data_IF_967828804957
#
_entry.id   IF_967828804957
#
_cell.length_a   1.000
_cell.length_b   1.000
_cell.length_c   1.000
_cell.angle_alpha   90.00
_cell.angle_beta   90.00
_cell.angle_gamma   90.00
#
_symmetry.space_group_name_H-M   'P 1'
#
loop_
_entity.id
_entity.type
_entity.pdbx_description
1 polymer ?
#
# COMPACT_ATOMS: atom_id res chain seq x y z
N UNK A 1 -26.10 -67.95 -9.98
CA UNK A 1 -26.35 -67.60 -12.03
C UNK A 1 -25.54 -66.95 -12.78
N UNK A 2 -24.37 -67.53 -12.84
CA UNK A 2 -23.25 -67.48 -14.74
C UNK A 2 -23.01 -65.55 -14.37
N UNK A 3 -22.00 -65.51 -14.44
CA UNK A 3 -20.48 -66.09 -14.98
C UNK A 3 -20.60 -66.11 -16.73
N UNK A 4 -19.44 -65.20 -17.22
CA UNK A 4 -18.91 -65.16 -18.14
C UNK A 4 -17.90 -64.07 -18.78
N UNK A 5 -16.21 -64.19 -18.29
CA UNK A 5 -15.77 -64.17 -19.12
C UNK A 5 -15.18 -63.69 -20.42
N UNK A 6 -13.91 -63.18 -20.66
CA UNK A 6 -13.45 -63.77 -21.73
C UNK A 6 -12.70 -61.93 -22.35
N UNK A 7 -11.71 -61.98 -22.66
CA UNK A 7 -10.22 -62.12 -23.07
C UNK A 7 -9.38 -61.34 -23.56
N UNK A 8 -8.43 -60.92 -23.33
CA UNK A 8 -7.12 -60.57 -23.24
C UNK A 8 -6.63 -61.06 -24.95
N UNK A 9 -6.10 -59.52 -25.67
CA UNK A 9 -4.93 -60.10 -26.53
C UNK A 9 -3.80 -58.73 -26.69
N UNK A 10 -2.54 -59.09 -26.31
CA UNK A 10 -1.66 -58.61 -26.79
C UNK A 10 -1.04 -58.49 -28.33
N UNK A 11 -0.50 -57.74 -29.05
CA UNK A 11 0.29 -57.80 -29.68
C UNK A 11 1.40 -56.56 -30.08
N UNK A 12 2.56 -56.50 -29.72
CA UNK A 12 4.04 -56.62 -29.94
C UNK A 12 4.35 -55.20 -31.69
N UNK A 13 5.30 -54.77 -31.06
CA UNK A 13 6.68 -53.63 -31.99
C UNK A 13 6.81 -54.64 -32.75
N UNK A 14 7.65 -54.12 -33.78
CA UNK A 14 9.10 -54.29 -34.27
C UNK A 14 9.81 -52.85 -34.38
N UNK A 15 10.73 -52.36 -34.62
CA UNK A 15 12.47 -52.87 -34.36
C UNK A 15 12.34 -52.15 -36.15
N UNK A 16 13.56 -51.32 -35.60
CA UNK A 16 15.26 -50.74 -36.14
C UNK A 16 14.72 -51.01 -38.34
N UNK A 17 15.18 -49.97 -38.64
CA UNK A 17 16.44 -49.99 -39.35
C UNK A 17 17.63 -48.56 -39.27
N UNK A 18 18.56 -48.81 -39.26
CA UNK A 18 20.07 -47.70 -39.45
C UNK A 18 20.17 -47.75 -41.10
N UNK A 19 20.30 -46.55 -41.66
CA UNK A 19 21.07 -46.52 -43.12
C UNK A 19 22.03 -45.31 -42.89
N UNK A 20 23.02 -45.72 -43.05
CA UNK A 20 24.25 -44.14 -43.25
C UNK A 20 24.12 -44.36 -44.93
N UNK A 21 24.80 -43.24 -45.05
CA UNK A 21 24.98 -42.60 -46.32
C UNK A 21 26.08 -41.18 -46.90
N UNK A 22 26.89 -40.88 -47.32
CA UNK A 22 28.22 -40.09 -46.88
C UNK A 22 27.97 -39.20 -48.10
N UNK A 23 28.00 -38.11 -47.79
CA UNK A 23 28.81 -37.28 -49.21
C UNK A 23 28.49 -36.09 -49.87
N UNK A 24 28.32 -34.40 -49.90
CA UNK A 24 29.06 -34.14 -50.93
C UNK A 24 29.28 -32.52 -50.62
N UNK A 25 30.35 -32.33 -50.59
CA UNK A 25 30.88 -30.99 -50.50
C UNK A 25 30.74 -29.97 -51.41
N UNK A 26 29.77 -28.39 -51.47
CA UNK A 26 29.61 -27.68 -51.97
C UNK A 26 29.93 -26.35 -51.54
N UNK A 27 31.27 -25.59 -51.79
CA UNK A 27 31.00 -24.77 -50.77
C UNK A 27 30.08 -23.11 -51.66
N UNK A 28 29.04 -22.69 -50.95
CA UNK A 28 28.23 -21.63 -51.42
C UNK A 28 28.80 -20.55 -50.23
N UNK A 29 29.56 -19.29 -50.68
CA UNK A 29 29.24 -18.69 -49.19
C UNK A 29 28.08 -17.57 -49.39
N UNK A 30 27.54 -17.67 -48.19
CA UNK A 30 26.27 -16.63 -47.72
C UNK A 30 26.86 -15.54 -46.52
N UNK A 31 26.67 -14.32 -47.18
CA UNK A 31 26.49 -13.09 -46.02
C UNK A 31 25.47 -13.54 -44.79
N UNK A 32 26.07 -14.10 -43.77
CA UNK A 32 24.86 -14.04 -42.55
C UNK A 32 24.62 -13.09 -42.04
N UNK A 33 23.61 -12.17 -42.08
CA UNK A 33 23.38 -10.92 -41.61
C UNK A 33 23.07 -11.39 -39.93
N UNK A 34 24.25 -11.02 -38.96
CA UNK A 34 23.63 -11.83 -37.35
C UNK A 34 22.21 -11.30 -37.13
N UNK A 35 21.38 -11.63 -36.99
CA UNK A 35 20.36 -11.95 -36.15
C UNK A 35 20.75 -11.85 -34.70
N UNK A 36 21.07 -11.08 -33.96
CA UNK A 36 21.62 -11.19 -32.54
C UNK A 36 20.41 -11.40 -31.53
N UNK A 37 19.93 -12.54 -30.90
CA UNK A 37 18.99 -12.66 -30.03
C UNK A 37 18.74 -11.48 -29.07
N UNK A 38 17.88 -10.84 -28.78
CA UNK A 38 17.57 -9.80 -27.71
C UNK A 38 17.83 -10.45 -26.78
N UNK A 39 18.86 -10.10 -25.62
CA UNK A 39 19.01 -10.22 -24.39
C UNK A 39 17.57 -9.41 -23.52
N UNK A 40 17.64 -10.34 -22.37
CA UNK A 40 16.05 -10.07 -21.59
C UNK A 40 16.94 -8.45 -21.08
N UNK A 41 15.97 -7.49 -21.39
CA UNK A 41 15.69 -6.58 -20.41
C UNK A 41 16.06 -6.90 -19.00
N UNK A 42 17.07 -6.49 -18.56
CA UNK A 42 17.04 -6.18 -17.10
C UNK A 42 15.96 -5.51 -16.59
N UNK A 43 15.12 -5.57 -15.65
CA UNK A 43 14.82 -4.77 -14.91
C UNK A 43 15.35 -3.93 -14.22
N UNK A 44 15.32 -2.54 -14.66
CA UNK A 44 16.43 -1.55 -14.50
C UNK A 44 16.88 -1.36 -12.55
N UNK A 45 17.71 -1.63 -12.92
CA UNK A 45 18.81 -1.11 -11.17
C UNK A 45 18.21 0.17 -10.83
N UNK A 46 17.40 0.22 -9.58
CA UNK A 46 17.00 1.72 -9.54
C UNK A 46 18.37 2.42 -9.22
N UNK A 47 18.54 3.63 -9.88
CA UNK A 47 20.02 4.14 -9.86
C UNK A 47 20.14 4.96 -8.81
N UNK A 48 21.48 4.67 -8.21
CA UNK A 48 21.65 5.05 -6.84
C UNK A 48 21.00 7.16 -6.09
N UNK A 49 20.30 7.18 -6.04
CA UNK A 49 19.60 8.17 -5.48
C UNK A 49 21.01 8.89 -4.91
N UNK A 50 21.74 10.75 -5.42
CA UNK A 50 22.39 10.95 -5.25
C UNK A 50 21.91 11.62 -3.68
N UNK A 51 22.67 12.10 -2.93
CA UNK A 51 22.27 12.24 -1.60
C UNK A 51 21.78 13.72 -1.77
N UNK A 52 20.83 13.94 -1.62
CA UNK A 52 20.09 14.84 -1.52
C UNK A 52 20.15 15.43 -0.24
N UNK A 53 21.16 16.88 0.08
CA UNK A 53 21.54 17.48 0.70
C UNK A 53 20.13 17.97 1.85
N UNK A 54 20.51 17.98 3.28
CA UNK A 54 19.93 18.46 4.08
C UNK A 54 18.36 17.52 4.66
N UNK A 55 18.33 17.05 5.64
CA UNK A 55 17.13 16.76 6.07
C UNK A 55 15.97 17.43 6.04
N UNK A 56 15.09 17.52 4.92
CA UNK A 56 13.74 18.26 4.93
C UNK A 56 12.83 18.17 6.22
N UNK A 57 13.48 18.58 7.16
CA UNK A 57 12.36 18.57 8.64
C UNK A 57 11.03 18.34 7.96
N UNK A 58 10.13 17.58 8.36
CA UNK A 58 8.63 17.63 8.98
C UNK A 58 8.14 18.84 8.76
N UNK A 59 7.41 19.38 8.13
CA UNK A 59 6.37 20.26 8.29
C UNK A 59 5.66 20.26 9.52
N UNK A 60 5.84 20.90 10.50
CA UNK A 60 4.87 20.48 11.62
C UNK A 60 3.67 21.64 11.53
N UNK A 61 2.32 20.24 11.72
CA UNK A 61 1.17 21.57 11.64
C UNK A 61 0.70 21.44 12.60
N UNK A 62 0.35 23.02 13.14
CA UNK A 62 0.06 23.42 14.75
C UNK A 62 -1.76 22.92 14.56
N UNK A 63 -2.20 22.49 15.26
CA UNK A 63 -3.20 22.42 15.61
C UNK A 63 -4.47 23.96 15.21
N UNK A 64 -5.48 23.98 15.39
CA UNK A 64 -5.92 25.14 15.03
C UNK A 64 -6.76 25.99 15.55
N UNK A 65 -6.84 24.84 16.99
CA UNK A 65 -7.49 25.07 18.03
C UNK A 65 -7.81 24.20 18.87
N UNK A 66 -8.18 24.51 20.48
CA UNK A 66 -8.30 23.42 21.36
C UNK A 66 -8.93 22.26 20.90
N UNK A 67 -9.59 21.80 20.66
CA UNK A 67 -10.67 20.79 20.27
C UNK A 67 -9.47 20.39 19.26
N UNK A 68 -9.15 20.42 18.31
CA UNK A 68 -7.71 19.65 17.28
C UNK A 68 -6.84 19.56 17.83
N UNK A 69 -6.50 20.41 18.92
CA UNK A 69 -4.82 20.18 19.74
C UNK A 69 -5.21 18.63 20.83
N UNK A 70 -6.63 18.76 21.68
CA UNK A 70 -7.11 17.52 21.88
C UNK A 70 -6.97 16.36 20.90
N UNK A 71 -7.66 16.53 20.58
CA UNK A 71 -8.15 15.21 18.93
C UNK A 71 -6.61 14.40 18.90
N UNK A 72 -5.75 15.91 18.42
CA UNK A 72 -4.26 15.10 18.24
C UNK A 72 -3.61 14.51 19.73
N UNK A 73 -3.25 15.10 20.12
CA UNK A 73 -3.07 14.46 22.02
C UNK A 73 -3.63 13.30 21.93
N UNK A 74 -4.79 13.23 22.17
CA UNK A 74 -5.41 12.03 21.98
C UNK A 74 -5.05 10.81 21.20
N UNK A 75 -5.06 10.90 20.31
CA UNK A 75 -4.15 10.09 18.99
C UNK A 75 -2.63 9.80 19.04
N UNK A 76 -1.76 10.76 19.48
CA UNK A 76 -0.21 10.81 19.34
C UNK A 76 -0.01 9.82 20.88
N UNK A 77 -0.82 10.08 22.22
CA UNK A 77 -0.52 9.93 23.20
C UNK A 77 -0.75 8.27 24.05
N UNK A 78 -2.73 8.14 23.63
CA UNK A 78 -3.11 7.18 23.77
C UNK A 78 -2.94 6.03 22.99
N UNK A 79 -3.05 6.44 21.61
CA UNK A 79 -2.68 5.26 20.47
C UNK A 79 -1.69 5.09 19.58
N UNK A 80 -0.85 6.13 19.13
CA UNK A 80 0.67 5.99 19.03
C UNK A 80 1.63 5.70 19.87
N UNK A 81 1.65 6.23 20.56
CA UNK A 81 2.81 6.45 21.99
C UNK A 81 3.90 7.25 21.44
N UNK A 82 3.44 8.31 21.40
CA UNK A 82 4.48 9.25 20.97
C UNK A 82 5.25 10.12 22.03
N UNK A 83 6.44 10.54 21.85
CA UNK A 83 7.67 11.01 22.61
C UNK A 83 6.85 12.30 22.73
N UNK A 84 7.02 13.14 23.59
CA UNK A 84 7.11 14.95 23.61
C UNK A 84 7.56 15.16 22.53
N UNK A 85 9.06 14.63 22.07
CA UNK A 85 9.81 15.48 20.82
C UNK A 85 8.94 14.80 19.55
N UNK A 86 8.02 13.84 19.12
CA UNK A 86 7.46 13.36 18.14
C UNK A 86 6.37 14.17 18.30
N UNK A 87 5.64 14.68 19.43
CA UNK A 87 5.14 15.71 19.24
C UNK A 87 5.08 16.82 18.74
N UNK A 88 6.33 17.43 19.32
CA UNK A 88 6.80 18.69 18.43
C UNK A 88 7.28 18.38 17.55
N UNK A 89 7.33 17.75 16.60
CA UNK A 89 7.71 17.42 15.50
C UNK A 89 6.55 17.06 14.25
N UNK A 90 5.16 16.55 15.02
CA UNK A 90 3.99 16.76 14.46
C UNK A 90 3.16 17.70 14.82
N UNK A 91 3.48 19.07 15.20
CA UNK A 91 2.36 19.58 15.93
C UNK A 91 3.70 21.16 15.64
N UNK A 92 4.42 21.09 15.98
CA UNK A 92 5.62 22.37 16.06
C UNK A 92 5.38 23.13 17.37
N UNK A 93 4.66 22.41 18.56
CA UNK A 93 4.63 22.78 19.82
C UNK A 93 5.74 23.11 20.52
N UNK A 94 5.43 23.72 21.47
CA UNK A 94 7.64 23.69 22.64
C UNK A 94 6.55 22.41 23.66
N UNK A 95 7.73 21.95 23.90
CA UNK A 95 7.89 20.70 25.03
C UNK A 95 6.64 21.17 26.22
N UNK A 96 6.84 22.66 26.68
CA UNK A 96 6.16 22.62 28.05
C UNK A 96 4.81 23.35 27.54
N UNK A 97 4.23 23.46 26.05
CA UNK A 97 2.95 23.90 25.94
C UNK A 97 2.10 22.08 25.73
N UNK A 98 3.05 21.40 25.14
CA UNK A 98 2.68 19.88 25.42
C UNK A 98 1.95 19.90 26.59
N UNK A 99 2.78 19.43 27.49
CA UNK A 99 2.85 18.95 29.14
C UNK A 99 1.86 20.01 29.91
N UNK A 100 1.65 21.47 29.44
CA UNK A 100 0.95 22.03 29.89
C UNK A 100 -1.15 21.41 29.47
N UNK A 101 -0.75 21.35 27.72
CA UNK A 101 -1.99 20.69 27.05
C UNK A 101 -2.27 19.46 27.68
N UNK A 102 -1.34 18.65 27.98
CA UNK A 102 -1.73 17.01 28.06
C UNK A 102 -2.25 17.15 30.02
N UNK A 103 -1.88 18.37 30.74
CA UNK A 103 -2.44 18.61 31.99
C UNK A 103 -3.86 18.63 31.88
N UNK A 104 -4.08 20.10 31.26
CA UNK A 104 -5.42 20.69 30.89
C UNK A 104 -6.37 19.58 30.17
N UNK A 105 -6.01 18.55 29.36
CA UNK A 105 -6.85 18.11 28.89
C UNK A 105 -6.88 16.20 29.56
N UNK A 106 -6.31 16.32 31.00
CA UNK A 106 -5.99 15.08 31.06
C UNK A 106 -5.66 14.09 30.30
N UNK A 107 -4.94 14.34 29.44
CA UNK A 107 -4.31 13.19 28.36
C UNK A 107 -3.17 12.60 28.51
N UNK A 108 -3.06 10.97 29.40
CA UNK A 108 -1.46 10.48 29.74
C UNK A 108 -2.01 9.25 28.72
N UNK A 109 -0.27 8.47 29.02
CA UNK A 109 -0.47 7.21 27.94
C UNK A 109 -0.86 6.15 29.03
N UNK A 110 -1.79 6.34 30.29
CA UNK A 110 -2.05 5.40 31.45
C UNK A 110 -3.47 5.83 31.56
N UNK A 111 -4.22 6.75 30.90
CA UNK A 111 -5.80 6.92 31.18
C UNK A 111 -6.70 6.94 29.72
N UNK A 112 -5.84 6.02 28.80
CA UNK A 112 -6.77 5.73 27.62
C UNK A 112 -8.13 5.23 27.88
N UNK A 113 -9.28 5.38 27.56
CA UNK A 113 -10.16 4.88 27.48
C UNK A 113 -10.00 3.56 27.11
N UNK A 114 -10.65 2.32 27.88
CA UNK A 114 -11.59 1.15 27.21
C UNK A 114 -12.02 1.08 26.00
N UNK A 115 -12.02 0.27 24.93
CA UNK A 115 -12.60 0.07 24.07
C UNK A 115 -13.49 -1.25 24.03
N UNK A 116 -14.95 -1.17 23.37
CA UNK A 116 -15.85 -2.89 24.04
C UNK A 116 -14.95 -3.89 22.79
N UNK A 117 -15.01 -4.76 23.46
CA UNK A 117 -14.26 -5.82 22.41
C UNK A 117 -14.92 -5.99 21.29
N UNK A 118 -15.47 -6.16 21.08
CA UNK A 118 -16.93 -6.04 19.96
C UNK A 118 -16.69 -5.01 18.35
N UNK A 119 -15.79 -4.05 19.10
CA UNK A 119 -15.91 -2.37 18.51
C UNK A 119 -15.07 -2.66 17.25
N UNK A 120 -15.33 -2.29 16.31
CA UNK A 120 -13.95 -2.54 15.07
C UNK A 120 -12.81 -2.10 14.89
N UNK A 121 -12.26 -2.29 14.16
CA UNK A 121 -10.90 -1.57 14.24
C UNK A 121 -10.62 -0.37 14.20
N UNK A 122 -9.32 -0.29 15.17
CA UNK A 122 -8.94 1.40 15.31
C UNK A 122 -8.44 1.87 14.29
N UNK A 123 -9.36 3.06 12.95
CA UNK A 123 -8.82 3.87 12.36
C UNK A 123 -8.32 5.12 12.76
N UNK A 124 -7.22 5.47 12.56
CA UNK A 124 -7.12 7.09 12.91
C UNK A 124 -6.23 8.08 11.86
N UNK A 125 -6.61 8.89 11.85
CA UNK A 125 -5.06 9.84 10.99
C UNK A 125 -3.69 9.04 11.33
N UNK A 126 -2.51 9.59 10.22
CA UNK A 126 -1.52 9.57 11.16
C UNK A 126 -1.40 10.39 11.24
N UNK A 127 -0.80 10.88 12.70
CA UNK A 127 -0.02 12.45 13.20
C UNK A 127 1.20 12.67 12.57
N UNK A 128 2.23 12.32 12.01
CA UNK A 128 2.88 12.54 11.29
C UNK A 128 4.21 12.80 12.67
N UNK A 129 5.07 13.82 13.00
CA UNK A 129 6.20 13.53 13.51
C UNK A 129 7.05 12.44 14.04
N UNK A 130 6.96 10.81 13.48
CA UNK A 130 7.00 9.85 13.71
C UNK A 130 7.24 9.51 11.71
N UNK A 131 8.50 9.18 11.60
CA UNK A 131 8.42 8.23 10.29
C UNK A 131 7.83 7.39 10.17
N UNK A 132 7.02 6.77 8.87
CA UNK A 132 6.03 5.26 9.55
C UNK A 132 6.79 4.18 8.71
N UNK A 133 8.01 4.47 7.98
CA UNK A 133 8.44 3.44 7.37
C UNK A 133 9.95 3.52 8.21
N UNK A 134 9.98 1.88 8.28
CA UNK A 134 11.80 1.27 8.89
C UNK A 134 12.60 1.32 7.73
N UNK A 135 13.99 1.67 7.75
CA UNK A 135 15.03 0.89 6.70
C UNK A 135 14.72 2.38 5.45
N UNK A 136 14.43 3.54 5.63
CA UNK A 136 14.43 4.61 4.79
C UNK A 136 15.61 5.50 5.97
N UNK A 137 16.50 5.93 4.57
CA UNK A 137 17.47 6.85 4.88
C UNK A 137 16.86 8.12 5.51
N UNK A 138 17.35 8.70 6.66
CA UNK A 138 17.35 9.74 7.44
C UNK A 138 17.63 10.87 6.37
N UNK A 139 15.79 11.59 6.22
CA UNK A 139 16.08 13.07 5.21
C UNK A 139 15.48 12.32 4.22
N UNK A 140 15.44 11.73 3.45
CA UNK A 140 14.75 10.96 2.17
C UNK A 140 13.80 10.94 1.99
N UNK A 141 12.69 11.53 2.64
CA UNK A 141 11.07 11.55 2.63
C UNK A 141 10.29 12.05 3.61
N UNK A 142 10.01 13.16 3.49
CA UNK A 142 9.29 14.50 4.57
C UNK A 142 8.22 13.34 4.82
N UNK A 143 7.97 13.40 6.32
CA UNK A 143 6.81 12.49 6.75
C UNK A 143 5.47 12.99 6.58
N UNK A 144 4.69 13.31 5.23
CA UNK A 144 3.71 14.09 5.26
C UNK A 144 2.78 13.00 5.95
N UNK A 145 1.47 13.90 6.27
CA UNK A 145 0.47 12.54 7.20
C UNK A 145 -0.93 13.33 6.11
N UNK A 146 -0.77 13.48 5.10
CA UNK A 146 -2.02 13.93 4.22
C UNK A 146 -1.91 12.19 3.44
N UNK A 147 -3.06 11.42 3.20
CA UNK A 147 -3.32 10.13 2.58
C UNK A 147 -3.30 9.13 3.42
N UNK A 148 -2.03 9.41 4.60
CA UNK A 148 -2.08 8.17 5.38
C UNK A 148 -2.96 8.24 6.67
N UNK A 149 -3.23 7.27 6.92
CA UNK A 149 -3.76 6.57 8.55
C UNK A 149 -3.00 5.56 8.70
N UNK A 150 -3.58 5.05 10.20
CA UNK A 150 -2.92 3.86 10.90
C UNK A 150 -4.47 3.07 11.38
N UNK A 151 -3.86 2.12 11.09
CA UNK A 151 -5.26 0.65 11.74
C UNK A 151 -3.80 0.23 12.61
N UNK A 152 -5.12 0.29 13.83
CA UNK A 152 -4.47 -0.84 14.95
C UNK A 152 -5.24 -1.88 14.56
N UNK A 153 -3.82 -2.60 15.39
CA UNK A 153 -4.16 -4.46 15.25
C UNK A 153 -4.73 -4.60 16.56
N UNK A 154 -5.75 -6.34 16.06
CA UNK A 154 -6.78 -6.53 17.21
C UNK A 154 -5.50 -7.19 17.94
N UNK A 155 -4.73 -7.65 18.13
CA UNK A 155 -4.19 -8.08 19.11
C UNK A 155 -3.43 -7.63 20.00
N UNK A 156 -2.93 -6.27 19.51
CA UNK A 156 -1.83 -5.18 20.43
C UNK A 156 -2.50 -4.14 19.96
N UNK A 157 -3.08 -3.18 21.05
CA UNK A 157 -3.57 -2.03 21.18
C UNK A 157 -2.30 -0.47 20.63
N UNK A 158 -0.87 -0.66 20.74
CA UNK A 158 0.06 -0.04 20.71
C UNK A 158 0.90 -0.13 18.93
N UNK A 159 0.28 -1.73 18.59
CA UNK A 159 1.02 -1.84 17.24
C UNK A 159 -0.54 -1.21 15.94
N UNK A 160 0.51 -0.75 15.49
CA UNK A 160 -0.26 -0.59 14.25
C UNK A 160 0.34 -0.65 12.30
N UNK A 161 0.07 -0.74 11.28
CA UNK A 161 0.26 -0.54 9.85
C UNK A 161 -0.57 0.83 9.44
N UNK A 162 0.57 1.51 9.23
CA UNK A 162 0.39 2.89 8.37
C UNK A 162 0.05 3.11 7.06
N UNK A 163 -1.47 2.94 6.48
CA UNK A 163 -1.58 3.04 5.29
C UNK A 163 -1.84 4.40 4.51
N UNK A 164 -1.15 4.35 3.37
CA UNK A 164 -1.24 5.85 2.39
C UNK A 164 -1.69 5.59 1.11
N UNK A 165 -3.05 6.15 1.15
CA UNK A 165 -4.41 5.83 0.32
C UNK A 165 -4.55 7.16 0.10
N UNK A 166 -4.05 7.72 -1.24
CA UNK A 166 -2.81 6.74 -2.48
C UNK A 166 -1.78 7.59 -1.83
N UNK A 167 -0.73 6.55 -2.16
CA UNK A 167 0.70 6.96 -1.98
C UNK A 167 1.29 8.04 -3.54
N UNK A 168 1.36 7.30 -4.40
CA UNK A 168 1.63 7.59 -5.36
C UNK A 168 0.06 7.71 -6.77
N UNK A 169 0.02 8.48 -7.82
CA UNK A 169 -0.94 8.07 -8.82
C UNK A 169 0.13 9.06 -10.64
N UNK A 170 0.39 8.26 -11.17
CA UNK A 170 0.46 8.31 -12.44
C UNK A 170 -0.22 8.36 -13.48
N UNK A 171 -0.15 9.14 -14.70
CA UNK A 171 -0.65 9.13 -15.72
C UNK A 171 0.32 8.98 -16.63
N UNK A 172 -0.22 9.21 -18.40
CA UNK A 172 0.53 9.53 -19.34
C UNK A 172 1.56 10.62 -19.75
N UNK A 173 0.68 11.93 -18.43
CA UNK A 173 1.82 13.21 -18.23
C UNK A 173 2.93 13.14 -17.13
N UNK A 174 3.04 11.93 -16.57
CA UNK A 174 4.41 11.36 -15.58
C UNK A 174 3.20 11.58 -14.12
N UNK A 175 3.80 11.58 -13.13
CA UNK A 175 3.89 11.38 -11.45
C UNK A 175 2.99 12.72 -11.13
N UNK A 176 1.47 12.29 -10.46
CA UNK A 176 0.53 13.30 -10.68
C UNK A 176 0.04 13.92 -9.03
N UNK A 177 0.59 12.70 -8.49
CA UNK A 177 0.08 12.80 -7.39
C UNK A 177 1.28 12.02 -6.17
N UNK A 178 2.15 12.32 -4.80
CA UNK A 178 2.98 11.59 -4.60
C UNK A 178 2.62 12.36 -3.05
N UNK A 179 2.53 10.88 -1.72
CA UNK A 179 2.41 11.05 -0.67
C UNK A 179 4.03 11.56 0.11
N UNK A 180 5.09 11.65 -1.14
CA UNK A 180 6.37 11.44 0.16
C UNK A 180 7.35 12.55 -0.94
N UNK A 181 7.76 13.21 -0.82
CA UNK A 181 8.64 14.22 -1.83
C UNK A 181 10.13 13.86 -2.00
N UNK A 182 9.77 12.45 -2.37
CA UNK A 182 11.57 12.17 -2.63
C UNK A 182 11.73 12.40 -4.33
N UNK A 183 10.99 12.49 -5.32
CA UNK A 183 10.59 13.07 -6.48
C UNK A 183 9.94 13.66 -6.95
N UNK A 184 9.56 15.05 -8.06
CA UNK A 184 9.26 15.69 -8.66
C UNK A 184 7.86 15.15 -9.35
N UNK A 185 7.23 15.58 -9.21
CA UNK A 185 5.45 15.68 -9.47
C UNK A 185 5.93 16.58 -10.84
N UNK A 186 4.36 16.42 -11.50
CA UNK A 186 3.91 17.46 -12.44
C UNK A 186 3.98 18.97 -12.21
N UNK A 187 3.51 19.00 -11.26
CA UNK A 187 3.07 20.01 -10.62
C UNK A 187 4.67 20.67 -9.68
N UNK A 188 5.29 19.96 -8.81
CA UNK A 188 6.99 20.75 -8.18
C UNK A 188 7.75 20.79 -9.43
N UNK A 189 7.78 20.44 -10.75
CA UNK A 189 8.74 20.85 -11.67
C UNK A 189 7.79 22.24 -12.42
N UNK A 190 6.68 22.94 -11.77
CA UNK A 190 6.42 24.01 -12.44
C UNK A 190 6.43 25.03 -11.43
N UNK A 191 6.96 24.47 -9.97
CA UNK A 191 6.42 25.61 -8.74
C UNK A 191 5.54 25.20 -8.23
N UNK A 192 4.59 24.64 -8.27
CA UNK A 192 2.91 24.75 -7.95
C UNK A 192 3.11 23.57 -6.69
N UNK A 193 2.84 24.68 -5.41
CA UNK A 193 2.85 23.99 -3.69
C UNK A 193 1.28 23.37 -3.90
N UNK A 194 0.93 22.20 -3.86
CA UNK A 194 -0.40 21.55 -3.29
C UNK A 194 -0.41 21.74 -2.25
N UNK A 195 -1.47 22.43 -1.41
CA UNK A 195 -2.38 22.94 -0.03
C UNK A 195 -2.86 21.53 0.55
N UNK A 196 -1.99 21.65 1.96
CA UNK A 196 -1.93 20.82 2.86
C UNK A 196 -3.41 20.30 2.79
N UNK A 197 -3.54 18.99 3.40
CA UNK A 197 -5.27 18.32 3.80
C UNK A 197 -4.72 17.48 4.97
N UNK A 198 -6.34 17.16 5.54
CA UNK A 198 -6.52 16.67 6.34
C UNK A 198 -7.53 15.58 6.55
N UNK A 199 -7.49 14.18 6.63
CA UNK A 199 -8.80 13.46 6.83
C UNK A 199 -9.72 13.85 7.44
N UNK A 200 -10.86 13.86 7.08
CA UNK A 200 -12.39 14.50 7.79
C UNK A 200 -12.60 12.89 8.30
N UNK A 201 -13.35 13.26 9.86
CA UNK A 201 -14.33 11.89 10.04
C UNK A 201 -15.17 11.91 9.37
N UNK A 202 -15.86 10.67 8.57
CA UNK A 202 -16.87 9.98 8.21
C UNK A 202 -17.77 9.28 9.07
N UNK A 203 -18.74 9.34 9.42
CA UNK A 203 -19.32 9.24 10.57
C UNK A 203 -18.14 8.75 11.97
N UNK A 204 -18.57 7.80 12.74
CA UNK A 204 -17.79 7.17 13.79
C UNK A 204 -16.83 6.55 13.48
N UNK A 205 -16.91 5.57 12.45
CA UNK A 205 -16.22 4.64 11.90
C UNK A 205 -14.79 4.93 10.50
N UNK A 206 -15.37 6.12 9.96
CA UNK A 206 -14.59 6.49 9.25
C UNK A 206 -13.81 7.56 8.95
N UNK A 207 -13.15 7.55 7.42
CA UNK A 207 -12.22 8.91 7.36
C UNK A 207 -12.38 8.78 5.66
N UNK A 208 -12.15 9.87 5.74
CA UNK A 208 -12.47 10.75 3.90
C UNK A 208 -11.25 11.85 3.60
N UNK A 209 -10.94 11.48 2.69
CA UNK A 209 -9.88 12.49 2.30
C UNK A 209 -10.57 13.07 0.08
N UNK A 210 -10.34 14.46 0.46
CA UNK A 210 -10.91 14.93 -1.50
C UNK A 210 -9.83 16.04 -1.65
N UNK A 211 -8.83 15.59 -2.60
CA UNK A 211 -7.58 16.56 -3.34
C UNK A 211 -8.23 16.94 -4.57
N UNK A 212 -8.06 18.19 -5.08
CA UNK A 212 -8.21 18.51 -6.50
C UNK A 212 -6.97 18.97 -6.71
N UNK A 213 -6.66 18.71 -7.95
CA UNK A 213 -5.12 19.17 -8.41
C UNK A 213 -5.34 20.17 -9.71
N UNK A 214 -4.11 20.88 -10.00
CA UNK A 214 -4.39 22.65 -10.78
C UNK A 214 -4.88 22.41 -11.87
N UNK A 215 -5.08 20.92 -12.53
CA UNK A 215 -5.81 21.07 -13.67
C UNK A 215 -6.74 20.33 -14.08
N UNK A 216 -7.90 20.39 -13.08
CA UNK A 216 -9.19 19.91 -12.61
C UNK A 216 -9.19 18.63 -11.96
N UNK A 217 -8.37 17.59 -12.48
CA UNK A 217 -8.44 16.64 -11.75
C UNK A 217 -8.56 16.13 -10.36
N UNK A 218 -9.41 15.17 -9.87
CA UNK A 218 -9.47 15.68 -8.03
C UNK A 218 -9.60 13.69 -8.12
N UNK A 219 -9.16 13.32 -6.61
CA UNK A 219 -9.38 11.78 -5.77
C UNK A 219 -9.98 11.93 -5.11
N UNK A 220 -11.13 11.05 -4.51
CA UNK A 220 -11.48 11.14 -3.11
C UNK A 220 -11.15 9.77 -2.55
N UNK A 221 -10.43 9.77 -1.31
CA UNK A 221 -10.31 8.18 -0.53
C UNK A 221 -11.33 8.35 0.74
N UNK A 222 -11.72 7.12 1.05
CA UNK A 222 -12.38 6.53 1.65
C UNK A 222 -11.95 5.04 2.79
N UNK A 223 -12.03 5.31 4.09
CA UNK A 223 -11.29 4.31 4.64
C UNK A 223 -12.66 4.13 5.68
N UNK A 224 -13.22 2.94 6.32
CA UNK A 224 -13.71 2.62 7.23
C UNK A 224 -13.60 1.23 7.92
N UNK A 225 -13.84 1.64 8.77
CA UNK A 225 -13.64 0.12 10.22
C UNK A 225 -14.87 -0.65 10.16
N UNK A 226 -14.37 -1.60 9.57
CA UNK A 226 -15.63 -2.99 9.79
C UNK A 226 -15.09 -3.96 10.73
N UNK A 227 -15.70 -4.98 11.63
CA UNK A 227 -15.24 -5.62 12.62
C UNK A 227 -14.12 -6.69 11.88
N UNK A 228 -13.83 -6.99 10.58
CA UNK A 228 -12.74 -7.85 10.56
C UNK A 228 -11.88 -7.25 9.27
N UNK A 229 -12.32 -5.89 8.96
CA UNK A 229 -11.41 -5.47 7.61
C UNK A 229 -11.59 -3.99 7.53
N UNK A 230 -10.71 -3.20 7.47
CA UNK A 230 -10.89 -1.77 6.80
C UNK A 230 -11.56 -1.81 5.56
N UNK A 231 -12.32 -1.31 5.16
CA UNK A 231 -13.10 -0.93 3.74
C UNK A 231 -12.49 0.34 3.16
N UNK A 232 -11.58 0.48 2.25
CA UNK A 232 -11.07 1.44 1.57
C UNK A 232 -11.86 1.47 0.08
N UNK A 233 -12.10 2.97 -0.26
CA UNK A 233 -12.36 3.33 -1.42
C UNK A 233 -11.51 4.28 -2.36
N UNK A 234 -10.89 4.38 -3.52
CA UNK A 234 -10.35 5.31 -3.59
C UNK A 234 -10.84 5.68 -5.46
N UNK A 235 -11.66 7.16 -5.39
CA UNK A 235 -12.07 7.61 -6.71
C UNK A 235 -11.66 8.29 -7.38
N UNK A 236 -11.41 8.49 -8.54
CA UNK A 236 -11.06 9.58 -9.84
C UNK A 236 -11.69 10.24 -10.38
N UNK A 237 -11.91 11.36 -10.52
CA UNK A 237 -12.81 12.19 -11.37
C UNK A 237 -11.50 12.84 -12.05
N UNK A 238 -12.01 12.93 -13.36
CA UNK A 238 -11.09 13.70 -14.36
C UNK A 238 -12.25 15.17 -14.72
N UNK A 239 -12.09 15.98 -13.80
CA UNK A 239 -12.30 17.61 -14.33
C UNK A 239 -12.01 18.36 -14.96
N UNK A 240 -10.75 17.66 -15.92
CA UNK A 240 -9.73 18.58 -17.13
C UNK A 240 -10.99 18.11 -18.33
N UNK A 241 -10.34 18.92 -19.38
CA UNK A 241 -10.58 18.93 -21.00
C UNK A 241 -9.97 18.29 -21.26
N UNK A 242 -9.27 17.37 -20.86
CA UNK A 242 -8.04 16.20 -21.59
C UNK A 242 -8.45 14.60 -21.11
N UNK A 243 -8.30 13.78 -22.04
CA UNK A 243 -7.97 12.25 -21.84
C UNK A 243 -6.74 12.04 -20.95
N UNK A 244 -7.13 11.07 -20.12
CA UNK A 244 -6.25 10.35 -18.96
C UNK A 244 -5.94 9.06 -19.55
N UNK A 245 -5.11 8.66 -19.64
CA UNK A 245 -4.53 7.26 -19.46
C UNK A 245 -3.16 6.77 -19.10
N UNK A 246 -3.19 5.30 -18.67
CA UNK A 246 -2.01 4.84 -17.87
C UNK A 246 -2.04 5.41 -16.56
N UNK A 247 -3.20 5.47 -16.12
CA UNK A 247 -3.90 5.99 -14.22
C UNK A 247 -3.52 3.95 -13.22
N UNK A 248 -1.75 4.40 -13.52
CA UNK A 248 -1.19 3.73 -12.51
C UNK A 248 -1.36 4.47 -10.97
N UNK A 249 -1.70 3.50 -10.04
CA UNK A 249 -2.10 3.83 -8.75
C UNK A 249 -1.26 3.20 -7.38
N UNK A 250 -0.11 3.68 -6.90
CA UNK A 250 0.74 3.16 -5.46
C UNK A 250 -0.17 2.94 -4.30
N UNK A 251 -0.34 2.05 -3.84
CA UNK A 251 -1.28 2.21 -2.32
C UNK A 251 -0.24 1.64 -1.05
N UNK A 252 0.55 2.07 -0.33
CA UNK A 252 1.37 1.45 0.32
C UNK A 252 0.45 0.89 2.14
N UNK A 253 0.59 -0.85 2.47
CA UNK A 253 0.81 -0.35 3.60
C UNK A 253 1.94 -1.14 4.28
N UNK A 254 2.65 0.40 4.75
CA UNK A 254 3.17 0.08 6.14
C UNK A 254 3.34 -0.40 7.43
N UNK A 255 4.77 -1.45 7.71
CA UNK A 255 4.71 -2.29 8.52
C UNK A 255 5.79 -2.11 9.74
N UNK A 256 6.09 -0.98 9.50
CA UNK A 256 7.30 -0.63 10.35
C UNK A 256 6.96 -0.90 11.65
N UNK A 257 5.75 -0.53 12.74
CA UNK A 257 4.96 -0.30 13.75
C UNK A 257 4.21 -1.63 14.03
N UNK A 258 4.10 -2.05 13.33
CA UNK A 258 3.25 -3.39 13.62
C UNK A 258 4.15 -4.48 14.29
N UNK A 259 3.87 -5.02 15.45
CA UNK A 259 4.73 -5.89 16.05
C UNK A 259 4.85 -7.09 15.74
N UNK A 260 5.75 -7.81 15.58
CA UNK A 260 5.96 -8.93 14.56
C UNK A 260 6.03 -8.83 12.98
N UNK A 261 5.45 -7.99 12.45
CA UNK A 261 5.71 -7.60 11.23
C UNK A 261 6.73 -7.17 10.43
N UNK A 262 7.76 -6.52 11.06
CA UNK A 262 9.14 -5.13 11.07
C UNK A 262 10.34 -5.55 9.92
N UNK A 263 10.30 -7.16 10.05
CA UNK A 263 11.58 -7.81 9.34
C UNK A 263 11.75 -7.07 7.90
N UNK A 264 12.73 -7.06 7.85
CA UNK A 264 13.45 -6.26 6.30
C UNK A 264 13.50 -7.51 5.05
N UNK A 265 12.56 -8.08 4.75
CA UNK A 265 12.69 -9.53 4.00
C UNK A 265 11.46 -9.77 3.55
N UNK A 266 11.52 -9.90 2.29
CA UNK A 266 10.37 -10.65 1.43
C UNK A 266 10.13 -12.29 1.96
N UNK A 267 10.70 -12.73 2.14
CA UNK A 267 10.59 -14.52 2.43
C UNK A 267 9.28 -14.47 3.71
N UNK A 268 8.96 -13.67 4.18
CA UNK A 268 7.42 -13.81 5.16
C UNK A 268 6.24 -13.11 4.29
N UNK A 269 6.41 -12.91 3.29
CA UNK A 269 5.52 -12.16 2.46
C UNK A 269 4.93 -13.27 1.37
N UNK A 270 3.46 -12.96 1.00
CA UNK A 270 3.00 -13.69 -0.07
C UNK A 270 2.34 -12.89 -0.90
N UNK A 271 2.43 -13.34 -1.90
CA UNK A 271 1.81 -12.06 -3.53
C UNK A 271 0.94 -13.25 -4.33
N UNK A 272 -0.34 -13.01 -4.13
CA UNK A 272 -1.70 -13.76 -4.83
C UNK A 272 -2.44 -12.63 -5.77
N UNK A 273 -2.37 -11.80 -6.70
CA UNK A 273 -2.78 -11.02 -6.78
C UNK A 273 -4.65 -11.20 -7.06
N UNK A 274 -5.48 -10.24 -6.43
CA UNK A 274 -5.35 -9.29 -6.00
C UNK A 274 -4.51 -9.05 -4.42
N UNK A 275 -4.21 -10.44 -3.64
CA UNK A 275 -3.42 -10.51 -2.09
C UNK A 275 -2.15 -10.31 -2.32
N UNK A 276 -1.80 -9.42 -1.58
CA UNK A 276 -0.63 -9.19 -0.91
C UNK A 276 -0.26 -9.78 0.49
N UNK A 277 0.00 -10.57 1.49
CA UNK A 277 0.11 -10.88 2.40
C UNK A 277 1.85 -10.99 3.23
N UNK A 278 1.68 -9.76 4.59
CA UNK A 278 2.52 -10.39 5.01
C UNK A 278 2.54 -11.46 6.79
N UNK A 279 3.13 -12.84 7.02
CA UNK A 279 3.67 -13.25 8.02
C UNK A 279 4.15 -12.73 9.05
N UNK A 280 3.60 -12.75 10.45
CA UNK A 280 4.29 -12.72 11.24
C UNK A 280 5.81 -13.28 11.84
N UNK A 281 6.16 -12.98 12.81
CA UNK A 281 8.02 -13.61 13.20
C UNK A 281 7.58 -14.87 14.03
N UNK A 282 6.10 -15.02 14.30
CA UNK A 282 6.20 -15.86 15.23
C UNK A 282 4.72 -17.33 14.42
N UNK A 283 4.28 -17.07 12.91
CA UNK A 283 4.01 -17.50 12.23
C UNK A 283 2.65 -17.52 12.43
N UNK A 284 2.14 -16.93 13.46
CA UNK A 284 0.54 -17.40 13.69
C UNK A 284 -0.13 -15.99 13.26
N UNK A 285 0.19 -14.88 12.60
CA UNK A 285 -0.52 -13.74 12.13
C UNK A 285 -0.34 -13.32 10.66
N UNK A 286 -1.55 -12.64 10.39
CA UNK A 286 -1.14 -12.14 8.59
C UNK A 286 -1.80 -10.76 9.27
N UNK A 287 -1.36 -9.99 7.96
CA UNK A 287 -1.32 -8.85 7.51
C UNK A 287 -2.04 -8.88 6.12
N UNK A 288 -3.23 -7.89 5.28
CA UNK A 288 -3.33 -8.62 4.40
C UNK A 288 -3.83 -7.45 3.50
N UNK A 289 -3.48 -7.59 2.32
CA UNK A 289 -4.13 -6.40 1.63
C UNK A 289 -4.32 -6.38 0.49
N UNK A 290 -5.51 -5.88 -0.31
CA UNK A 290 -6.10 -6.04 -1.44
C UNK A 290 -6.79 -5.09 -2.70
N UNK A 291 -6.66 -4.66 -3.80
CA UNK A 291 -7.62 -3.74 -4.27
C UNK A 291 -8.03 -4.28 -5.84
N UNK A 292 -9.10 -3.88 -6.11
CA UNK A 292 -9.86 -3.90 -7.20
C UNK A 292 -8.85 -3.54 -8.12
N UNK A 293 -9.08 -4.72 -9.50
CA UNK A 293 -8.02 -3.79 -10.65
C UNK A 293 -6.40 -3.83 -10.30
N UNK A 294 -6.00 -4.15 -9.27
CA UNK A 294 -4.97 -4.96 -8.90
C UNK A 294 -3.78 -5.10 -10.36
N UNK A 295 -2.71 -4.84 -10.91
CA UNK A 295 -1.77 -4.85 -11.69
C UNK A 295 -0.51 -5.39 -11.50
N UNK A 296 -0.15 -4.67 -9.60
CA UNK A 296 1.15 -4.90 -9.68
C UNK A 296 1.26 -5.50 -7.93
N UNK A 297 1.19 -6.66 -7.49
CA UNK A 297 1.35 -7.20 -5.83
C UNK A 297 2.81 -7.59 -5.98
N UNK A 298 3.31 -6.62 -5.00
CA UNK A 298 4.67 -6.65 -4.38
C UNK A 298 4.64 -6.02 -2.76
N UNK A 299 6.34 -6.05 -2.84
CA UNK A 299 6.78 -5.56 -1.15
C UNK A 299 7.98 -5.15 -1.32
N UNK A 300 8.63 -3.20 -0.82
CA UNK A 300 9.94 -3.91 -0.48
C UNK A 300 10.51 -4.20 0.73
N UNK A 301 11.47 -5.23 0.61
CA UNK A 301 11.80 -5.53 1.98
C UNK A 301 13.13 -4.62 2.63
N UNK A 302 13.43 -3.65 2.42
CA UNK A 302 14.33 -2.52 2.92
C UNK A 302 13.33 -1.85 4.19
N UNK A 303 11.95 -1.77 3.61
CA UNK A 303 11.18 -0.81 3.97
C UNK A 303 10.00 -2.16 3.94
N UNK A 304 9.75 -2.69 5.11
CA UNK A 304 8.75 -3.64 5.40
C UNK A 304 7.32 -2.79 4.72
N UNK A 305 6.61 -3.33 4.37
CA UNK A 305 5.54 -2.74 3.44
C UNK A 305 4.66 -3.73 2.37
N UNK A 306 3.97 -3.50 2.43
CA UNK A 306 2.86 -4.29 1.36
C UNK A 306 2.52 -3.59 0.48
N UNK A 307 2.33 -3.80 -0.98
CA UNK A 307 1.94 -3.01 -2.17
C UNK A 307 0.75 -4.17 -3.05
N UNK A 308 -0.65 -3.90 -3.19
CA UNK A 308 -1.52 -4.19 -4.08
C UNK A 308 -1.78 -2.67 -4.63
N UNK A 309 -0.82 -2.74 -6.22
CA UNK A 309 -0.98 -1.33 -6.93
C UNK A 309 -2.23 -1.85 -7.98
N UNK A 310 -3.01 -0.44 -7.78
CA UNK A 310 -4.34 -0.84 -8.79
C UNK A 310 -4.16 0.16 -10.27
N UNK A 311 -4.72 -0.17 -11.12
CA UNK A 311 -4.86 0.80 -11.88
C UNK A 311 -6.49 1.54 -12.63
N UNK A 312 -6.44 2.36 -12.69
CA UNK A 312 -8.10 3.03 -13.71
C UNK A 312 -7.94 2.83 -14.92
N UNK A 313 -9.56 2.64 -15.29
CA UNK A 313 -9.17 2.35 -17.00
C UNK A 313 -8.83 4.01 -17.41
N UNK A 314 -8.73 4.03 -18.74
CA UNK A 314 -8.57 5.18 -19.29
C UNK A 314 -9.91 6.34 -18.75
N UNK A 315 -9.57 7.46 -19.16
CA UNK A 315 -10.61 8.34 -18.14
C UNK A 315 -11.04 9.62 -18.71
N UNK A 316 -11.60 9.64 -19.72
CA UNK A 316 -12.42 10.93 -20.42
C UNK A 316 -12.57 12.15 -19.85
N UNK A 317 -12.89 13.61 -20.35
CA UNK A 317 -13.02 14.21 -19.85
C UNK A 317 -14.19 14.48 -19.39
N UNK A 318 -14.96 14.72 -17.73
CA UNK A 318 -15.87 14.72 -16.85
C UNK A 318 -16.52 13.47 -16.68
N UNK A 319 -15.19 12.22 -16.77
CA UNK A 319 -15.84 10.86 -16.06
C UNK A 319 -15.06 10.59 -14.99
N UNK A 320 -15.60 9.53 -13.98
CA UNK A 320 -15.12 9.47 -12.78
C UNK A 320 -15.38 7.77 -12.53
N UNK A 321 -14.21 7.13 -11.81
CA UNK A 321 -14.09 6.04 -11.81
C UNK A 321 -13.95 5.44 -10.00
N UNK A 322 -13.97 4.49 -9.79
CA UNK A 322 -13.99 4.34 -8.35
C UNK A 322 -13.33 2.52 -8.39
N UNK A 323 -12.41 2.55 -7.57
CA UNK A 323 -11.43 1.29 -7.15
C UNK A 323 -11.90 1.14 -6.06
N UNK A 324 -12.09 -0.43 -4.79
CA UNK A 324 -12.34 -0.94 -3.91
C UNK A 324 -10.53 -1.30 -3.39
N UNK A 325 -10.51 -1.18 -1.62
CA UNK A 325 -9.88 -1.74 -1.42
C UNK A 325 -10.28 -2.64 0.10
N UNK A 326 -8.98 -3.53 0.50
CA UNK A 326 -9.46 -4.38 1.68
C UNK A 326 -7.79 -4.29 2.63
N UNK A 327 -8.23 -4.35 3.64
CA UNK A 327 -7.22 -4.43 4.98
C UNK A 327 -7.73 -5.28 5.61
N UNK A 328 -7.07 -6.45 6.07
CA UNK A 328 -7.17 -7.34 7.52
C UNK A 328 -6.21 -7.84 7.86
N UNK A 329 -6.76 -8.28 9.29
CA UNK A 329 -5.93 -8.85 10.16
C UNK A 329 -6.66 -10.92 10.11
N UNK A 330 -5.54 -11.39 10.16
CA UNK A 330 -5.76 -12.78 10.52
C UNK A 330 -4.74 -13.50 11.32
N UNK A 331 -5.54 -13.94 12.57
CA UNK A 331 -4.95 -15.02 13.09
C UNK A 331 -5.28 -16.73 13.29
N UNK A 332 -3.93 -17.31 12.38
CA UNK A 332 -4.00 -18.89 12.02
C UNK A 332 -3.30 -19.03 11.10
N UNK A 333 -2.98 -20.25 10.72
CA UNK A 333 -2.11 -21.10 9.62
C UNK A 333 -2.37 -21.08 8.32
N UNK A 334 -3.87 -21.57 8.10
CA UNK A 334 -4.25 -21.26 6.71
C UNK A 334 -4.60 -20.00 5.78
N UNK A 335 -3.91 -19.58 5.24
CA UNK A 335 -3.46 -18.31 4.53
C UNK A 335 -4.81 -18.36 3.43
N UNK A 336 -4.94 -19.82 2.86
CA UNK A 336 -5.91 -19.74 1.80
C UNK A 336 -7.23 -20.28 1.87
N UNK A 337 -7.51 -20.48 3.29
CA UNK A 337 -8.98 -20.36 3.25
C UNK A 337 -9.11 -19.20 4.11
N UNK A 338 -8.53 -18.36 4.05
CA UNK A 338 -8.46 -16.74 5.01
C UNK A 338 -8.69 -16.36 3.67
N UNK A 339 -8.34 -16.20 2.05
CA UNK A 339 -8.23 -15.52 1.11
C UNK A 339 -9.71 -15.86 0.50
N UNK A 340 -9.98 -17.10 0.81
CA UNK A 340 -11.27 -17.60 0.27
C UNK A 340 -12.51 -17.36 1.44
N UNK A 341 -12.13 -16.66 2.37
CA UNK A 341 -13.27 -16.08 3.42
C UNK A 341 -13.48 -14.73 2.75
N UNK A 342 -11.99 -13.82 2.67
CA UNK A 342 -12.24 -12.73 2.26
C UNK A 342 -13.34 -12.36 0.43
N UNK A 343 -12.97 -13.56 -0.64
CA UNK A 343 -13.43 -13.11 -1.12
C UNK A 343 -14.83 -13.82 -1.21
N UNK A 344 -15.67 -14.64 -0.41
CA UNK A 344 -17.10 -14.98 0.00
C UNK A 344 -17.75 -13.96 0.29
N UNK A 345 -16.87 -12.60 1.39
CA UNK A 345 -17.79 -11.48 1.43
C UNK A 345 -18.03 -10.44 0.25
N UNK A 346 -17.49 -10.75 -1.14
CA UNK A 346 -17.85 -10.34 -1.93
C UNK A 346 -17.55 -8.76 -1.44
N UNK A 347 -16.42 -8.58 -1.40
CA UNK A 347 -15.77 -7.05 -0.80
C UNK A 347 -15.76 -6.05 -1.94
N UNK A 348 -15.67 -6.43 -3.23
CA UNK A 348 -15.14 -5.15 -3.99
C UNK A 348 -16.26 -4.65 -4.93
N UNK A 349 -17.89 -5.94 -4.65
CA UNK A 349 -19.31 -5.15 -4.87
C UNK A 349 -20.08 -4.05 -3.29
N UNK A 350 -19.42 -4.55 -2.50
CA UNK A 350 -19.43 -3.99 -1.06
C UNK A 350 -19.28 -2.05 -0.90
N UNK A 351 -20.03 -1.63 -0.99
CA UNK A 351 -19.95 -0.15 -0.83
C UNK A 351 -18.70 -0.43 0.68
N UNK A 352 -18.14 1.42 0.60
CA UNK A 352 -17.14 1.38 1.70
C UNK A 352 -17.78 1.78 3.29
N UNK A 353 -19.15 1.55 3.05
CA UNK A 353 -20.32 2.23 3.91
C UNK A 353 -20.54 1.14 4.95
#
# INVERSE_FOLDING_TARGET
MQATTGQSTSHQRPNRNKQSATWCLMLGAIVSAGISPAAPQSAGAAEPVEKMADAAESVPRPPVDDNDLRRWLENMIWHHRFTVDEITAATGLAPAEIVAAQARFDVRPDNRPARAADSPLLLLPYPGGRHPRLGFRDGAVRPRRETKFSVFTPWDPTSYVVVDLPEAIWSQHGLIWLAHEHVPTVWTKQGIELPVLEWQRDGEQGLSLARKLPNGVAFTAHAVAAADAIRMELKFENGSTESFSDLRVQICAMLGHAAGFAEQTNDNKVFRDPYVACRSTDGQRWIITAWEGCQRAWANAPCPCLHSDPKFADSAPGSSQQLRGWLSFYEGNDLDAELARIEATNWRAAPAR
#
